data_IF_362878141360
#
_entry.id   IF_362878141360
#
_cell.length_a   1.000
_cell.length_b   1.000
_cell.length_c   1.000
_cell.angle_alpha   90.00
_cell.angle_beta   90.00
_cell.angle_gamma   90.00
#
_symmetry.space_group_name_H-M   'P 1'
#
loop_
_entity.id
_entity.type
_entity.pdbx_description
1 polymer ?
#
# COMPACT_ATOMS: atom_id res chain seq x y z
N UNK A 1 19.64 24.56 13.13
CA UNK A 1 18.77 24.96 12.25
C UNK A 1 17.21 24.40 13.41
N UNK A 2 15.75 24.81 13.08
CA UNK A 2 14.50 24.74 12.69
C UNK A 2 14.22 23.62 13.14
N UNK A 3 13.75 23.03 14.27
CA UNK A 3 13.10 21.58 14.01
C UNK A 3 11.91 21.56 13.54
N UNK A 4 11.81 20.88 11.55
CA UNK A 4 10.85 21.10 10.87
C UNK A 4 9.87 19.79 11.41
N UNK A 5 8.84 19.94 11.58
CA UNK A 5 7.47 18.98 11.97
C UNK A 5 6.49 18.39 10.74
N UNK A 6 6.63 17.88 10.79
CA UNK A 6 5.81 16.67 10.04
C UNK A 6 4.73 15.83 10.33
N UNK A 7 3.35 16.05 9.63
CA UNK A 7 2.17 15.53 10.18
C UNK A 7 2.03 14.42 9.25
N UNK A 8 2.14 13.20 9.68
CA UNK A 8 1.73 12.31 9.04
C UNK A 8 0.44 11.45 9.76
N UNK A 9 -0.81 11.23 8.50
CA UNK A 9 -2.08 10.83 8.78
C UNK A 9 -1.99 9.48 8.30
N UNK A 10 -2.29 8.29 9.09
CA UNK A 10 -2.19 6.89 8.80
C UNK A 10 -0.74 6.65 9.20
N UNK A 11 -0.62 7.26 10.41
CA UNK A 11 1.07 6.88 10.87
C UNK A 11 1.36 5.92 11.73
N UNK A 12 0.19 5.06 12.41
CA UNK A 12 0.12 3.56 12.72
C UNK A 12 -0.13 2.39 12.02
N UNK A 13 -0.25 3.17 10.91
CA UNK A 13 -0.82 1.48 9.74
C UNK A 13 0.47 1.26 9.35
N UNK A 14 0.60 0.08 8.41
CA UNK A 14 1.29 -0.31 7.37
C UNK A 14 2.81 0.33 7.14
N UNK A 15 2.30 1.01 6.21
CA UNK A 15 3.24 2.45 5.32
C UNK A 15 3.67 3.51 6.15
N UNK A 16 2.58 3.26 7.37
CA UNK A 16 3.20 4.62 7.75
C UNK A 16 4.41 4.59 8.83
N UNK A 17 4.48 3.64 9.54
CA UNK A 17 5.68 2.88 10.10
C UNK A 17 6.98 3.37 9.56
N UNK A 18 7.37 2.56 8.54
CA UNK A 18 8.02 3.37 7.44
C UNK A 18 8.83 4.71 7.37
N UNK A 19 7.81 4.98 7.18
CA UNK A 19 7.37 6.71 6.81
C UNK A 19 7.87 7.31 8.34
N UNK A 20 7.06 6.71 9.45
CA UNK A 20 7.65 8.06 10.55
C UNK A 20 8.95 7.18 10.93
N UNK A 21 9.93 6.24 10.78
CA UNK A 21 10.78 5.96 11.47
C UNK A 21 11.88 6.62 10.28
N UNK A 22 11.43 6.48 8.94
CA UNK A 22 12.33 7.67 8.00
C UNK A 22 12.53 9.14 8.70
N UNK A 23 11.58 9.77 8.69
CA UNK A 23 11.28 11.26 8.86
C UNK A 23 12.16 11.09 9.93
N UNK A 24 12.19 10.50 10.89
CA UNK A 24 12.57 10.57 12.37
C UNK A 24 14.18 10.33 12.53
N UNK A 25 14.79 9.58 11.56
CA UNK A 25 16.10 9.29 11.51
C UNK A 25 16.52 10.28 10.60
N UNK A 26 15.91 11.38 9.80
CA UNK A 26 16.23 12.38 9.17
C UNK A 26 16.14 13.39 10.37
N UNK A 27 16.24 13.48 11.38
CA UNK A 27 15.90 14.29 12.50
C UNK A 27 14.87 15.72 12.09
N UNK A 28 13.76 14.99 11.46
CA UNK A 28 12.35 16.04 11.80
C UNK A 28 11.78 15.15 13.13
N UNK A 29 10.94 16.62 13.24
CA UNK A 29 9.61 15.96 15.00
C UNK A 29 8.73 15.55 13.68
N UNK A 30 7.81 14.41 13.89
CA UNK A 30 6.88 13.99 13.79
C UNK A 30 5.92 13.86 14.48
N UNK A 31 4.98 14.50 13.98
CA UNK A 31 3.19 13.98 14.65
C UNK A 31 2.52 13.28 14.03
N UNK A 32 2.13 12.18 14.22
CA UNK A 32 1.74 11.49 14.08
C UNK A 32 0.14 10.95 14.06
N UNK A 33 -0.73 11.29 13.37
CA UNK A 33 -2.14 11.72 13.16
C UNK A 33 -2.94 10.37 13.00
N UNK A 34 -3.14 10.20 14.26
CA UNK A 34 -4.01 8.66 14.73
C UNK A 34 -5.37 8.59 15.03
N UNK A 35 -6.53 7.52 14.95
CA UNK A 35 -7.44 7.67 15.39
C UNK A 35 -7.57 6.93 16.79
N UNK A 36 -6.78 6.57 17.56
CA UNK A 36 -5.96 5.71 18.78
C UNK A 36 -4.80 5.96 19.23
N UNK A 37 -4.43 7.34 19.60
CA UNK A 37 -3.12 7.16 19.98
C UNK A 37 -2.62 6.04 20.97
N UNK A 38 -3.43 5.51 21.86
CA UNK A 38 -3.06 4.56 22.87
C UNK A 38 -2.51 3.46 22.29
N UNK A 39 -3.16 3.25 20.75
CA UNK A 39 -2.31 1.86 20.10
C UNK A 39 -1.24 2.10 19.49
N UNK A 40 -0.81 3.73 19.40
CA UNK A 40 0.40 3.91 18.20
C UNK A 40 1.64 4.68 19.38
N UNK A 41 1.58 4.12 20.36
CA UNK A 41 2.99 3.84 21.19
C UNK A 41 4.00 3.54 21.03
N UNK A 42 3.95 2.50 20.67
CA UNK A 42 4.82 1.99 19.60
C UNK A 42 5.84 3.14 18.67
N UNK A 43 5.22 3.84 17.71
CA UNK A 43 6.15 4.71 17.53
C UNK A 43 6.92 5.69 17.61
N UNK A 44 6.54 5.77 19.17
CA UNK A 44 7.65 6.47 19.96
C UNK A 44 9.26 6.14 20.08
N UNK A 45 9.34 4.67 20.07
CA UNK A 45 9.97 4.33 19.90
C UNK A 45 10.87 3.92 18.22
N UNK A 46 10.70 4.69 17.50
CA UNK A 46 10.95 4.95 16.01
C UNK A 46 12.05 6.32 16.24
N UNK A 47 12.19 6.79 16.76
CA UNK A 47 12.70 7.86 16.71
C UNK A 47 13.33 8.31 18.68
N UNK A 48 13.82 9.38 18.95
CA UNK A 48 14.45 10.25 19.99
C UNK A 48 13.29 10.16 21.16
N UNK A 49 13.92 10.72 22.54
CA UNK A 49 12.28 11.09 23.48
C UNK A 49 11.74 12.44 22.67
N UNK A 50 10.52 12.03 22.70
CA UNK A 50 9.90 13.63 22.01
C UNK A 50 9.60 14.04 20.70
N UNK A 51 10.37 13.04 20.01
CA UNK A 51 10.70 13.27 18.44
C UNK A 51 9.12 12.96 17.79
N UNK A 52 8.66 12.24 18.29
CA UNK A 52 7.58 12.03 17.53
C UNK A 52 6.38 10.92 18.59
N UNK A 53 5.11 12.26 18.32
CA UNK A 53 4.17 12.29 19.67
C UNK A 53 2.91 11.88 18.38
N UNK A 54 2.15 11.03 18.86
CA UNK A 54 0.82 10.31 18.62
C UNK A 54 -0.42 11.39 18.83
N UNK A 55 -1.05 11.67 17.80
CA UNK A 55 -1.82 12.69 18.17
C UNK A 55 -3.14 12.14 17.66
N UNK A 56 -4.16 12.42 18.34
CA UNK A 56 -5.29 11.73 17.89
C UNK A 56 -6.31 12.75 16.56
N UNK A 57 -6.01 11.85 15.70
CA UNK A 57 -6.83 12.70 14.35
C UNK A 57 -7.79 12.03 13.70
N UNK A 58 -8.91 12.48 12.81
CA UNK A 58 -10.05 11.92 12.24
C UNK A 58 -10.69 12.76 11.26
N UNK A 59 -9.74 11.83 9.93
CA UNK A 59 -10.25 12.90 8.71
C UNK A 59 -11.21 13.27 8.19
N UNK A 60 -12.27 12.62 8.84
CA UNK A 60 -13.65 13.00 8.63
C UNK A 60 -13.90 14.25 9.71
N UNK A 61 -12.97 14.64 10.66
CA UNK A 61 -13.62 15.79 11.13
C UNK A 61 -12.61 17.26 11.00
N UNK A 62 -13.11 18.07 10.10
CA UNK A 62 -12.34 19.54 9.64
C UNK A 62 -11.38 20.35 10.61
N UNK A 63 -11.85 19.62 11.86
CA UNK A 63 -11.24 20.67 12.68
C UNK A 63 -10.42 19.77 13.96
N UNK A 64 -10.45 18.46 14.08
CA UNK A 64 -9.24 17.24 14.44
C UNK A 64 -8.25 17.42 12.55
N UNK A 65 -8.86 17.65 11.83
CA UNK A 65 -7.51 17.95 11.03
C UNK A 65 -6.67 18.93 11.06
N UNK A 66 -7.59 20.19 11.16
CA UNK A 66 -6.78 21.41 11.43
C UNK A 66 -6.03 21.08 13.19
N UNK A 67 -6.34 20.58 13.62
CA UNK A 67 -5.66 20.62 15.03
C UNK A 67 -4.24 19.71 14.55
N UNK A 68 -4.22 18.83 14.02
CA UNK A 68 -3.52 18.17 13.82
C UNK A 68 -2.09 18.56 12.82
N UNK A 69 -2.45 19.41 11.88
CA UNK A 69 -1.30 20.32 10.78
C UNK A 69 -1.29 21.56 11.21
N UNK A 70 -1.71 22.28 12.59
CA UNK A 70 -0.91 23.35 12.76
C UNK A 70 0.30 23.46 13.37
N UNK A 71 1.07 24.24 13.17
CA UNK A 71 2.38 24.57 12.71
C UNK A 71 3.57 23.31 12.13
N UNK A 72 3.12 22.62 11.14
CA UNK A 72 3.66 22.05 10.13
C UNK A 72 3.81 22.49 8.95
N UNK A 73 5.53 22.14 9.20
CA UNK A 73 6.69 22.31 7.66
C UNK A 73 5.44 21.18 6.62
N UNK A 74 5.50 20.14 6.76
CA UNK A 74 5.24 18.97 5.84
C UNK A 74 3.85 18.13 6.54
N UNK A 75 2.92 17.80 5.11
CA UNK A 75 2.16 16.83 5.46
C UNK A 75 2.11 15.75 4.79
N UNK A 76 2.19 14.41 5.17
CA UNK A 76 1.75 13.25 4.26
C UNK A 76 0.42 12.23 4.80
N UNK A 77 0.00 12.12 3.38
CA UNK A 77 -1.13 11.82 4.00
C UNK A 77 -1.33 10.03 3.59
N UNK A 78 -1.36 9.08 4.12
CA UNK A 78 -1.22 7.65 4.18
C UNK A 78 -2.67 7.38 4.11
N UNK A 79 -3.45 7.72 4.47
CA UNK A 79 -4.82 7.04 5.01
C UNK A 79 -5.52 6.38 3.39
N UNK A 80 -6.23 5.12 3.82
CA UNK A 80 -6.86 4.51 2.67
C UNK A 80 -7.43 3.24 3.24
N UNK A 81 -8.36 3.32 2.64
CA UNK A 81 -9.19 1.35 3.28
C UNK A 81 -9.46 0.39 1.39
N UNK A 82 -9.34 -0.96 1.45
CA UNK A 82 -9.38 -1.78 0.84
C UNK A 82 -10.75 -2.37 0.72
N UNK A 83 -11.61 -2.04 1.65
CA UNK A 83 -12.95 -1.83 1.68
C UNK A 83 -14.12 -1.33 2.47
N UNK A 84 -15.32 -1.14 2.22
CA UNK A 84 -16.18 -0.08 2.92
C UNK A 84 -16.98 -0.78 4.23
N UNK A 85 -16.60 -0.55 5.62
CA UNK A 85 -17.27 -0.97 6.98
C UNK A 85 -17.46 0.54 7.27
N UNK A 86 -19.16 0.23 8.13
CA UNK A 86 -20.05 1.10 8.74
C UNK A 86 -19.54 2.72 8.27
N UNK A 87 -19.21 3.56 8.98
CA UNK A 87 -18.68 4.35 8.70
C UNK A 87 -17.92 5.07 7.50
N UNK A 88 -17.16 3.91 7.60
CA UNK A 88 -15.88 4.09 6.91
C UNK A 88 -15.96 3.80 5.43
N UNK A 89 -16.61 4.65 4.61
CA UNK A 89 -17.49 4.62 3.03
C UNK A 89 -15.78 5.34 2.09
N UNK A 90 -15.24 5.07 1.04
CA UNK A 90 -14.89 5.14 -0.08
C UNK A 90 -14.57 6.43 0.02
N UNK A 91 -15.94 7.02 -0.33
CA UNK A 91 -15.70 8.59 -0.63
C UNK A 91 -15.64 9.39 0.68
N UNK A 92 -15.84 8.80 2.03
CA UNK A 92 -15.54 9.80 3.24
C UNK A 92 -14.07 9.79 3.94
N UNK A 93 -13.49 8.53 3.01
CA UNK A 93 -12.41 8.59 3.78
C UNK A 93 -11.01 8.83 2.30
N UNK A 94 -11.32 8.49 1.09
CA UNK A 94 -10.68 9.08 -0.09
C UNK A 94 -10.71 9.99 -0.46
N UNK A 95 -11.98 10.19 -0.64
CA UNK A 95 -12.02 12.31 -1.70
C UNK A 95 -12.28 12.74 -0.47
N UNK A 96 -12.88 12.76 0.35
CA UNK A 96 -13.75 14.17 1.40
C UNK A 96 -12.34 14.17 2.45
N UNK A 97 -12.03 13.04 3.21
CA UNK A 97 -10.77 13.20 4.48
C UNK A 97 -9.70 13.72 3.82
N UNK A 98 -9.23 13.55 2.53
CA UNK A 98 -7.91 13.52 1.38
C UNK A 98 -7.89 14.83 1.42
N UNK A 99 -8.98 15.74 1.07
CA UNK A 99 -9.86 16.94 0.73
C UNK A 99 -9.82 17.58 1.87
N UNK A 100 -10.37 17.70 3.12
CA UNK A 100 -9.86 18.13 4.08
C UNK A 100 -8.56 18.30 5.00
N UNK A 101 -7.24 17.48 4.24
CA UNK A 101 -6.46 17.47 4.95
C UNK A 101 -5.44 18.51 3.65
N UNK A 102 -5.80 18.25 2.70
CA UNK A 102 -5.57 19.30 1.83
C UNK A 102 -5.82 20.86 2.11
N UNK A 103 -7.27 21.10 2.65
CA UNK A 103 -7.95 22.33 2.36
C UNK A 103 -7.02 23.03 3.69
N UNK A 104 -6.87 21.90 5.23
CA UNK A 104 -6.29 22.29 6.22
C UNK A 104 -4.57 22.53 6.02
N UNK A 105 -3.99 21.98 5.37
CA UNK A 105 -2.25 22.09 4.59
C UNK A 105 -2.35 23.98 4.14
N UNK A 106 -3.35 23.94 3.03
CA UNK A 106 -3.24 25.14 2.60
C UNK A 106 -3.79 26.26 3.74
N UNK A 107 -4.88 25.94 4.38
CA UNK A 107 -4.58 27.57 5.09
C UNK A 107 -3.79 27.46 6.25
N UNK A 108 -3.39 26.29 6.74
CA UNK A 108 -2.26 26.51 7.48
C UNK A 108 -0.92 26.82 6.91
N UNK A 109 -1.01 26.90 5.95
CA UNK A 109 0.78 27.82 4.84
C UNK A 109 1.67 26.24 4.98
N UNK A 110 0.79 25.37 4.73
CA UNK A 110 2.27 23.88 4.84
C UNK A 110 2.96 23.87 3.37
N UNK A 111 4.03 23.96 3.45
CA UNK A 111 5.13 24.05 2.33
C UNK A 111 5.15 22.05 1.29
N UNK A 112 4.89 21.38 1.72
CA UNK A 112 4.72 20.56 1.39
C UNK A 112 3.91 19.44 1.44
N UNK A 113 2.95 18.98 0.88
CA UNK A 113 1.81 17.87 1.25
C UNK A 113 2.26 16.83 -0.22
N UNK A 114 2.36 15.70 0.71
CA UNK A 114 2.38 14.15 -0.02
C UNK A 114 1.28 13.41 0.05
N UNK A 115 0.25 13.17 -1.15
CA UNK A 115 -0.54 12.07 -0.87
C UNK A 115 -0.40 10.64 -1.69
N UNK A 116 -0.72 9.56 -0.88
CA UNK A 116 -0.68 8.11 -1.16
C UNK A 116 -1.99 7.29 -1.79
N UNK A 117 -1.92 7.42 -3.36
CA UNK A 117 -2.93 6.78 -4.23
C UNK A 117 -3.49 5.61 -4.25
N UNK A 118 -2.68 5.13 -5.49
CA UNK A 118 -2.83 3.80 -5.56
C UNK A 118 -2.59 3.56 -7.47
N UNK A 119 -2.10 2.66 -7.91
CA UNK A 119 -1.87 2.38 -9.37
C UNK A 119 -3.64 1.99 -9.84
N UNK A 120 -3.76 2.21 -11.49
CA UNK A 120 -5.40 2.00 -11.35
C UNK A 120 -5.90 3.10 -11.27
N UNK A 121 -5.79 4.20 -10.33
CA UNK A 121 -6.89 5.31 -9.74
C UNK A 121 -6.93 6.39 -11.28
N UNK A 122 -8.55 6.03 -11.69
CA UNK A 122 -9.14 6.64 -12.92
C UNK A 122 -10.52 6.69 -12.21
N UNK A 123 -11.32 7.68 -12.72
CA UNK A 123 -12.49 7.91 -13.05
C UNK A 123 -13.23 7.31 -13.63
N UNK A 124 -13.08 6.35 -14.91
CA UNK A 124 -13.74 5.84 -15.53
C UNK A 124 -13.67 4.35 -15.17
N UNK A 125 -13.04 3.74 -14.16
CA UNK A 125 -13.07 2.60 -13.78
C UNK A 125 -14.25 1.74 -13.34
N UNK A 126 -14.65 1.11 -13.40
CA UNK A 126 -15.40 -0.13 -12.84
C UNK A 126 -15.11 -0.12 -11.47
N UNK A 127 -14.14 -0.25 -10.65
CA UNK A 127 -13.69 -0.25 -9.53
C UNK A 127 -14.14 0.94 -8.96
N UNK A 128 -15.08 0.89 -7.83
CA UNK A 128 -15.50 1.84 -6.70
C UNK A 128 -14.07 2.23 -5.78
N UNK A 129 -13.22 1.56 -5.55
CA UNK A 129 -12.66 1.87 -5.05
C UNK A 129 -11.10 2.78 -6.02
N UNK A 130 -11.38 2.16 -7.23
CA UNK A 130 -10.19 3.02 -8.27
C UNK A 130 -10.76 4.28 -8.51
N UNK A 131 -12.18 4.68 -8.61
CA UNK A 131 -12.46 5.74 -8.60
C UNK A 131 -12.59 6.85 -7.44
N UNK A 132 -12.68 5.86 -6.61
CA UNK A 132 -12.42 7.37 -5.28
C UNK A 132 -11.14 7.60 -4.85
N UNK A 133 -10.20 6.63 -5.45
CA UNK A 133 -8.90 7.23 -5.08
C UNK A 133 -8.34 8.31 -6.17
N UNK A 134 -8.94 7.83 -7.48
CA UNK A 134 -8.83 9.27 -8.43
C UNK A 134 -9.67 10.62 -8.03
N UNK A 135 -11.12 10.27 -7.29
CA UNK A 135 -11.63 11.62 -6.78
C UNK A 135 -10.72 12.39 -6.17
N UNK A 136 -9.98 11.51 -4.71
CA UNK A 136 -9.22 11.53 -4.07
C UNK A 136 -7.96 12.74 -4.87
N UNK A 137 -7.85 12.07 -5.51
CA UNK A 137 -6.15 13.16 -6.14
C UNK A 137 -6.79 14.26 -6.61
N UNK A 138 -8.19 14.28 -7.16
CA UNK A 138 -8.51 15.92 -7.56
C UNK A 138 -8.77 16.25 -6.72
N UNK A 139 -9.33 16.19 -5.56
CA UNK A 139 -9.68 17.01 -4.53
C UNK A 139 -8.14 17.52 -3.91
N UNK A 140 -7.83 16.51 -3.63
CA UNK A 140 -6.02 16.66 -3.23
C UNK A 140 -5.44 18.35 -4.00
N UNK A 141 -5.44 17.89 -5.35
CA UNK A 141 -4.59 18.99 -6.04
C UNK A 141 -5.48 20.32 -6.57
N UNK A 142 -6.90 20.20 -6.27
CA UNK A 142 -7.86 21.67 -6.50
C UNK A 142 -7.67 22.35 -5.46
N UNK A 143 -7.43 21.22 -3.83
CA UNK A 143 -7.01 21.99 -2.80
C UNK A 143 -6.02 22.66 -2.59
N UNK A 144 -4.65 22.04 -2.46
CA UNK A 144 -2.84 22.15 -2.27
C UNK A 144 -2.49 21.73 -3.89
N UNK A 145 -2.36 23.11 -4.82
CA UNK A 145 -2.02 22.74 -6.02
C UNK A 145 -0.83 22.17 -6.32
N UNK A 146 0.36 22.25 -5.19
CA UNK A 146 1.74 22.05 -5.29
C UNK A 146 1.31 20.29 -4.62
N UNK A 147 0.69 19.61 -4.34
CA UNK A 147 0.67 18.30 -3.89
C UNK A 147 1.46 17.41 -4.81
N UNK A 148 2.20 16.56 -3.96
CA UNK A 148 2.68 15.43 -4.77
C UNK A 148 1.85 14.04 -4.65
N UNK A 149 1.74 13.40 -5.69
CA UNK A 149 0.83 12.27 -5.41
C UNK A 149 1.79 10.96 -5.97
N UNK A 150 1.62 10.16 -4.66
CA UNK A 150 2.00 8.57 -5.34
C UNK A 150 1.04 7.88 -5.40
N UNK A 151 1.36 7.15 -6.64
CA UNK A 151 0.37 6.15 -6.80
C UNK A 151 1.34 4.16 -6.74
N UNK A 152 1.47 4.54 -5.74
CA UNK A 152 1.99 2.96 -5.64
C UNK A 152 1.18 1.48 -6.36
N UNK A 153 2.18 0.67 -6.71
CA UNK A 153 1.77 -0.64 -6.86
C UNK A 153 1.29 -1.51 -5.69
N UNK A 154 1.20 -2.69 -5.60
CA UNK A 154 0.96 -3.79 -4.34
C UNK A 154 2.13 -3.37 -3.33
N UNK A 155 2.04 -3.07 -2.47
CA UNK A 155 3.17 -2.43 -1.64
C UNK A 155 3.87 -3.84 -0.56
N UNK A 156 4.96 -4.46 -0.55
CA UNK A 156 5.21 -5.43 0.33
C UNK A 156 6.30 -5.04 1.60
N UNK A 157 6.26 -5.85 2.64
CA UNK A 157 7.10 -5.66 3.80
C UNK A 157 6.68 -6.58 4.80
N UNK A 158 7.15 -6.52 5.90
CA UNK A 158 6.77 -7.56 7.06
C UNK A 158 5.74 -8.02 7.48
N UNK A 159 4.71 -6.26 7.42
CA UNK A 159 3.77 -6.52 7.95
C UNK A 159 2.38 -5.99 6.91
N UNK A 160 2.47 -6.54 5.56
CA UNK A 160 1.77 -6.49 4.41
C UNK A 160 0.68 -7.52 4.81
N UNK A 161 -0.20 -7.09 3.79
CA UNK A 161 -1.79 -7.97 3.67
C UNK A 161 -1.52 -9.09 2.99
N UNK A 162 -0.97 -8.51 1.74
CA UNK A 162 -0.80 -9.02 0.30
C UNK A 162 0.10 -10.75 0.65
N UNK A 163 1.48 -10.52 1.17
CA UNK A 163 2.10 -12.21 0.80
C UNK A 163 1.96 -12.62 1.92
N UNK A 164 1.70 -12.03 3.09
CA UNK A 164 1.04 -12.64 4.24
C UNK A 164 -0.28 -13.33 4.39
N UNK A 165 -1.39 -13.11 3.87
CA UNK A 165 -2.18 -13.32 3.47
C UNK A 165 -2.09 -14.74 2.76
N UNK A 166 -0.89 -14.92 1.82
CA UNK A 166 -1.17 -15.89 1.00
C UNK A 166 -0.34 -16.95 1.66
N UNK A 167 0.69 -16.40 2.13
CA UNK A 167 1.89 -17.01 3.62
C UNK A 167 0.85 -18.08 4.04
N UNK A 168 -0.18 -17.24 4.61
CA UNK A 168 -1.58 -17.77 5.82
C UNK A 168 -2.97 -18.65 4.84
N UNK A 169 -3.28 -18.32 3.86
CA UNK A 169 -3.69 -19.63 3.17
C UNK A 169 -2.47 -20.73 2.80
N UNK A 170 -1.46 -20.68 2.89
CA UNK A 170 -0.54 -22.15 1.91
C UNK A 170 -0.35 -22.53 3.15
N UNK A 171 -0.25 -22.33 4.61
CA UNK A 171 -0.58 -23.13 5.93
C UNK A 171 -1.71 -24.02 6.59
N UNK A 172 -2.98 -23.51 5.91
CA UNK A 172 -4.09 -24.22 5.80
C UNK A 172 -4.76 -24.84 4.84
N UNK A 173 -4.52 -24.44 3.55
CA UNK A 173 -5.54 -24.77 2.13
C UNK A 173 -4.73 -25.35 1.54
N UNK A 174 -5.04 -26.69 0.75
CA UNK A 174 -4.81 -27.37 -0.01
C UNK A 174 -4.40 -27.16 -1.58
N UNK A 175 -4.82 -25.98 -1.84
CA UNK A 175 -4.57 -25.54 -2.85
C UNK A 175 -5.01 -23.87 -2.65
N UNK A 176 -4.27 -22.99 -3.79
CA UNK A 176 -4.79 -21.71 -4.18
C UNK A 176 -4.70 -21.27 -5.23
N UNK A 177 -5.96 -20.25 -5.36
CA UNK A 177 -6.07 -19.36 -6.19
C UNK A 177 -5.50 -18.93 -7.26
N UNK A 178 -5.69 -18.89 -9.21
CA UNK A 178 -5.03 -17.75 -9.71
C UNK A 178 -5.89 -16.87 -10.27
N UNK A 179 -5.89 -15.53 -10.01
CA UNK A 179 -6.48 -14.80 -10.92
C UNK A 179 -6.17 -14.37 -12.64
N UNK A 180 -6.92 -14.21 -13.28
CA UNK A 180 -6.62 -13.48 -14.58
C UNK A 180 -6.04 -14.71 -15.07
N UNK A 181 -5.72 -15.73 -15.53
CA UNK A 181 -5.29 -16.64 -15.94
C UNK A 181 -6.47 -16.95 -17.72
N UNK A 182 -5.77 -17.42 -18.85
CA UNK A 182 -6.92 -17.45 -19.70
C UNK A 182 -7.61 -19.07 -19.55
N UNK A 183 -8.16 -19.32 -20.23
CA UNK A 183 -8.82 -20.89 -20.30
C UNK A 183 -7.68 -21.49 -20.92
N UNK A 184 -7.96 -22.36 -20.31
CA UNK A 184 -6.87 -24.07 -20.95
C UNK A 184 -6.81 -23.88 -21.92
N UNK A 185 -5.76 -24.10 -22.88
CA UNK A 185 -5.22 -24.45 -24.28
C UNK A 185 -4.50 -25.31 -24.26
N UNK A 186 -4.23 -26.11 -25.51
CA UNK A 186 -3.42 -26.97 -25.50
C UNK A 186 -2.13 -25.90 -26.52
N UNK A 187 -1.07 -26.12 -26.02
CA UNK A 187 0.53 -25.56 -26.38
C UNK A 187 1.42 -26.74 -26.77
N UNK A 188 1.79 -26.89 -27.73
CA UNK A 188 2.45 -27.56 -28.18
C UNK A 188 2.46 -29.18 -27.85
N UNK A 189 1.34 -29.01 -27.51
CA UNK A 189 1.24 -30.82 -27.55
C UNK A 189 0.71 -31.24 -26.02
N UNK A 190 1.04 -30.32 -24.87
CA UNK A 190 0.92 -30.07 -23.79
C UNK A 190 -0.68 -29.12 -23.11
N UNK A 191 -1.09 -29.83 -22.09
CA UNK A 191 -2.24 -28.79 -21.86
C UNK A 191 -1.66 -27.75 -21.09
N UNK A 192 -1.98 -26.40 -21.37
CA UNK A 192 -1.81 -25.33 -20.55
C UNK A 192 -2.50 -24.54 -20.20
N UNK A 193 -3.23 -24.61 -18.94
CA UNK A 193 -3.78 -23.94 -17.60
C UNK A 193 -3.45 -22.33 -17.04
N UNK A 194 -2.42 -22.11 -17.23
CA UNK A 194 -1.64 -21.02 -16.84
C UNK A 194 -1.67 -19.60 -18.03
N UNK A 195 -1.43 -19.61 -18.66
CA UNK A 195 -0.54 -18.87 -20.00
C UNK A 195 0.03 -18.39 -19.59
N UNK A 196 0.31 -17.00 -19.36
CA UNK A 196 0.75 -15.98 -19.01
C UNK A 196 1.47 -15.88 -17.18
N UNK A 197 0.63 -17.02 -16.44
CA UNK A 197 0.15 -16.54 -15.00
C UNK A 197 -0.40 -15.25 -14.59
N UNK A 198 -1.76 -15.33 -15.46
CA UNK A 198 -2.87 -14.41 -14.55
C UNK A 198 -2.09 -12.81 -14.61
N UNK A 199 -3.00 -12.57 -13.92
CA UNK A 199 -2.60 -10.45 -13.45
C UNK A 199 -1.55 -10.38 -13.04
N UNK A 200 -0.76 -9.50 -13.60
CA UNK A 200 0.64 -8.90 -13.45
C UNK A 200 0.79 -7.84 -12.49
N UNK A 201 1.67 -7.99 -11.83
CA UNK A 201 1.78 -6.64 -10.57
C UNK A 201 3.55 -6.45 -10.77
N UNK A 202 3.66 -5.28 -10.31
CA UNK A 202 4.97 -4.68 -9.87
C UNK A 202 5.39 -4.43 -8.59
N UNK A 203 5.55 -5.46 -7.51
CA UNK A 203 5.06 -5.00 -6.15
C UNK A 203 6.45 -4.25 -5.93
N UNK A 204 6.34 -2.73 -4.54
CA UNK A 204 7.02 -1.97 -4.30
C UNK A 204 7.25 -2.36 -2.50
N UNK A 205 8.44 -2.60 -1.95
CA UNK A 205 8.57 -2.41 -0.83
C UNK A 205 8.60 -1.15 -0.28
N UNK A 206 8.13 -1.07 0.70
CA UNK A 206 7.57 -0.15 1.79
C UNK A 206 8.79 0.63 2.25
N UNK A 207 9.81 -0.08 2.36
CA UNK A 207 10.92 1.18 2.57
C UNK A 207 11.51 2.02 1.95
N UNK A 208 11.48 1.73 0.00
CA UNK A 208 11.64 2.49 -1.10
C UNK A 208 10.41 3.62 -0.93
N UNK A 209 9.31 3.14 -0.72
CA UNK A 209 7.84 4.25 -0.68
C UNK A 209 8.33 5.52 0.45
N UNK A 210 9.08 4.30 1.62
CA UNK A 210 8.85 5.69 2.82
C UNK A 210 10.38 6.24 1.88
N UNK A 211 11.16 5.87 1.71
CA UNK A 211 11.93 7.01 1.85
C UNK A 211 12.38 7.56 0.21
N UNK A 212 10.98 7.61 -1.00
CA UNK A 212 10.44 8.68 -2.22
C UNK A 212 9.85 9.56 -1.19
N UNK A 213 8.75 9.53 -0.31
CA UNK A 213 8.18 9.95 0.80
C UNK A 213 8.83 11.37 1.07
N UNK A 214 10.12 11.12 2.08
CA UNK A 214 11.16 11.39 2.80
C UNK A 214 12.20 12.50 1.48
N UNK A 215 12.42 11.76 0.42
CA UNK A 215 12.64 12.64 -0.38
C UNK A 215 11.89 13.65 -1.15
N UNK A 216 10.85 13.56 -1.31
CA UNK A 216 9.99 14.69 -1.55
C UNK A 216 9.41 15.65 -0.42
N UNK A 217 10.00 15.22 0.74
CA UNK A 217 9.92 16.61 1.89
C UNK A 217 11.15 17.02 1.97
N UNK A 218 12.24 16.64 1.67
CA UNK A 218 13.68 17.07 1.62
C UNK A 218 14.03 18.50 0.46
N UNK A 219 13.44 17.95 -0.48
CA UNK A 219 13.40 18.32 -1.44
C UNK A 219 12.83 19.84 -1.63
N UNK A 220 13.58 20.78 -2.34
CA UNK A 220 13.10 22.37 -2.84
C UNK A 220 12.71 22.11 -4.29
N UNK A 221 12.69 21.24 -4.54
CA UNK A 221 12.66 21.11 -6.39
C UNK A 221 11.53 20.30 -6.92
N UNK A 222 11.30 19.75 -6.06
CA UNK A 222 10.45 18.54 -6.12
C UNK A 222 9.18 19.14 -6.94
N UNK A 223 8.78 18.97 -8.09
CA UNK A 223 7.81 19.15 -8.99
C UNK A 223 6.24 18.87 -9.03
N UNK A 224 4.90 19.14 -8.74
CA UNK A 224 3.70 18.91 -8.43
C UNK A 224 3.65 18.00 -9.16
N UNK A 225 3.83 16.95 -9.50
CA UNK A 225 3.73 15.53 -10.10
C UNK A 225 3.00 14.30 -9.73
N UNK A 226 2.24 13.53 -10.67
CA UNK A 226 2.26 12.22 -10.05
C UNK A 226 3.28 11.30 -10.53
N UNK A 227 3.93 10.39 -9.08
CA UNK A 227 5.13 9.12 -9.72
C UNK A 227 4.04 8.13 -9.50
N UNK A 228 4.46 6.99 -10.43
CA UNK A 228 3.97 5.34 -10.49
C UNK A 228 5.11 5.20 -9.86
N UNK A 229 4.92 4.41 -8.41
CA UNK A 229 5.45 3.47 -7.62
C UNK A 229 5.82 1.88 -7.83
N UNK A 230 6.53 1.26 -8.59
CA UNK A 230 6.59 -0.19 -8.55
C UNK A 230 8.28 -0.59 -8.17
N UNK A 231 8.44 -1.92 -8.01
CA UNK A 231 9.46 -2.31 -8.04
C UNK A 231 10.05 -2.56 -9.06
N UNK A 232 11.25 -3.31 -8.88
CA UNK A 232 12.69 -3.61 -10.22
C UNK A 232 12.03 -4.90 -11.12
N UNK A 233 10.61 -5.78 -10.54
CA UNK A 233 10.73 -6.86 -11.50
C UNK A 233 8.92 -7.19 -11.44
N UNK A 234 8.30 -7.09 -12.72
CA UNK A 234 7.10 -7.42 -13.17
C UNK A 234 6.77 -9.06 -12.73
N UNK A 235 5.66 -9.11 -11.96
CA UNK A 235 5.63 -10.50 -11.44
C UNK A 235 4.23 -10.58 -12.04
N UNK A 236 3.89 -12.12 -12.85
CA UNK A 236 2.31 -12.82 -12.59
C UNK A 236 1.88 -13.13 -11.26
N UNK A 237 0.67 -13.15 -11.06
CA UNK A 237 -0.01 -14.01 -10.09
C UNK A 237 0.60 -15.24 -9.55
N UNK A 238 0.85 -16.17 -10.74
CA UNK A 238 1.71 -17.87 -10.43
C UNK A 238 2.95 -17.30 -10.03
N UNK A 239 3.93 -16.80 -10.17
CA UNK A 239 5.20 -16.41 -9.75
C UNK A 239 5.25 -15.96 -8.43
N UNK A 240 4.35 -14.64 -8.35
CA UNK A 240 3.87 -14.89 -6.85
C UNK A 240 4.27 -15.60 -6.12
N UNK A 241 2.80 -16.44 -6.37
CA UNK A 241 2.51 -17.92 -5.09
C UNK A 241 3.70 -19.19 -5.12
N UNK A 242 4.18 -19.05 -6.27
CA UNK A 242 5.60 -19.92 -6.44
C UNK A 242 6.50 -19.46 -5.32
N UNK A 243 6.70 -17.87 -5.59
CA UNK A 243 7.86 -17.30 -4.78
C UNK A 243 7.72 -17.59 -2.94
N UNK A 244 6.19 -17.38 -3.06
CA UNK A 244 5.37 -17.90 -1.50
C UNK A 244 5.57 -19.29 -1.18
N UNK A 245 5.54 -20.37 -1.58
CA UNK A 245 5.74 -21.56 -2.07
C UNK A 245 7.18 -21.93 -1.83
N UNK A 246 8.01 -21.35 -2.34
CA UNK A 246 8.84 -21.54 -2.57
C UNK A 246 9.88 -20.84 -0.55
N UNK A 247 9.19 -19.90 -0.71
CA UNK A 247 9.74 -19.43 0.73
C UNK A 247 9.21 -20.03 2.08
N UNK A 248 8.26 -20.62 2.28
CA UNK A 248 7.70 -21.34 3.16
C UNK A 248 8.03 -22.90 3.26
N UNK A 249 8.40 -23.39 2.01
CA UNK A 249 9.12 -24.98 1.72
C UNK A 249 7.76 -26.00 1.66
N UNK A 250 6.95 -25.39 1.32
CA UNK A 250 5.34 -25.80 1.13
C UNK A 250 5.00 -26.20 -0.15
N UNK A 251 4.32 -27.30 -0.60
CA UNK A 251 3.81 -27.85 -2.25
C UNK A 251 2.06 -27.80 -1.87
N UNK A 252 1.38 -26.96 -2.81
CA UNK A 252 0.35 -26.80 -2.89
C UNK A 252 -0.37 -26.51 -4.28
N UNK A 253 -1.75 -27.13 -4.92
CA UNK A 253 -2.17 -27.27 -5.97
C UNK A 253 -2.16 -25.34 -6.11
N UNK A 254 -1.89 -24.96 -7.51
CA UNK A 254 -2.63 -24.12 -8.03
C UNK A 254 -3.33 -23.57 -8.80
N UNK A 255 -4.44 -23.39 -8.75
CA UNK A 255 -5.93 -23.70 -9.65
C UNK A 255 -6.39 -22.46 -10.37
N UNK A 256 -6.44 -22.09 -11.63
CA UNK A 256 -6.98 -21.18 -12.14
C UNK A 256 -8.38 -20.68 -11.87
N UNK A 257 -8.56 -19.50 -11.34
CA UNK A 257 -9.35 -19.06 -10.90
C UNK A 257 -10.37 -17.92 -11.76
N UNK A 258 -11.09 -18.70 -12.15
CA UNK A 258 -11.84 -17.64 -13.58
C UNK A 258 -12.83 -16.15 -13.05
N UNK A 259 -12.79 -15.27 -13.54
CA UNK A 259 -13.20 -13.80 -12.50
C UNK A 259 -15.20 -13.91 -12.13
N UNK A 260 -15.55 -15.12 -12.89
CA UNK A 260 -16.74 -15.72 -12.47
C UNK A 260 -16.96 -16.01 -11.05
N UNK A 261 -16.68 -16.78 -11.43
CA UNK A 261 -16.47 -17.74 -10.24
C UNK A 261 -15.47 -16.82 -8.90
N UNK A 262 -14.74 -16.27 -9.07
CA UNK A 262 -14.31 -15.62 -8.41
C UNK A 262 -15.07 -13.80 -7.33
N UNK A 263 -16.04 -13.41 -8.73
CA UNK A 263 -17.03 -12.52 -8.16
C UNK A 263 -18.43 -13.52 -7.10
N UNK A 264 -18.52 -14.52 -7.27
CA UNK A 264 -19.65 -15.28 -6.88
C UNK A 264 -18.76 -15.37 -5.30
N UNK A 265 -17.86 -16.07 -5.40
CA UNK A 265 -16.91 -16.08 -3.99
C UNK A 265 -17.03 -14.96 -3.38
N UNK A 266 -16.58 -13.92 -4.03
CA UNK A 266 -16.72 -12.35 -3.54
C UNK A 266 -17.89 -11.82 -2.86
N UNK A 267 -19.12 -11.99 -3.60
CA UNK A 267 -20.31 -11.94 -3.36
C UNK A 267 -20.59 -12.87 -1.51
N UNK A 268 -20.13 -13.86 -1.30
CA UNK A 268 -20.27 -14.42 -0.50
C UNK A 268 -19.41 -13.95 0.87
N UNK A 269 -18.25 -13.97 0.39
CA UNK A 269 -16.95 -13.18 1.88
C UNK A 269 -17.44 -12.12 1.73
N UNK A 270 -18.32 -11.06 1.01
CA UNK A 270 -18.60 -9.67 1.60
C UNK A 270 -19.74 -9.48 2.88
N UNK A 271 -20.22 -10.20 2.96
CA UNK A 271 -21.31 -10.44 4.04
C UNK A 271 -20.28 -10.73 5.55
N UNK A 272 -18.92 -10.94 5.31
CA UNK A 272 -17.97 -11.09 6.27
C UNK A 272 -17.53 -10.09 7.24
N UNK A 273 -17.50 -9.27 8.38
CA UNK A 273 -17.06 -8.43 8.96
C UNK A 273 -15.59 -7.81 8.31
N UNK A 274 -14.74 -8.78 7.91
CA UNK A 274 -13.37 -8.72 7.26
C UNK A 274 -13.44 -9.75 5.96
N UNK A 275 -13.66 -9.43 4.80
CA UNK A 275 -14.23 -10.13 3.53
C UNK A 275 -12.79 -10.59 3.30
N UNK A 276 -12.45 -11.34 3.18
CA UNK A 276 -11.02 -12.16 2.40
C UNK A 276 -10.77 -11.75 0.59
N UNK A 277 -12.07 -11.21 0.02
CA UNK A 277 -12.20 -11.06 -1.42
C UNK A 277 -13.50 -10.18 -1.30
N UNK A 278 -13.58 -9.52 -2.12
CA UNK A 278 -14.35 -8.27 -2.60
C UNK A 278 -14.56 -8.01 -3.86
N UNK A 279 -15.96 -7.98 -4.64
CA UNK A 279 -16.19 -7.96 -5.91
C UNK A 279 -15.68 -6.71 -6.43
N UNK A 280 -15.32 -5.95 -5.82
CA UNK A 280 -14.77 -4.52 -6.20
C UNK A 280 -13.12 -4.95 -6.44
N UNK A 281 -12.50 -5.82 -5.84
CA UNK A 281 -11.18 -6.57 -5.75
C UNK A 281 -11.08 -7.42 -6.63
N UNK A 282 -11.74 -7.80 -7.16
CA UNK A 282 -12.17 -9.26 -8.64
C UNK A 282 -11.95 -8.02 -9.54
N UNK A 283 -13.09 -6.71 -9.90
CA UNK A 283 -12.52 -6.10 -10.81
C UNK A 283 -11.13 -5.83 -10.95
N UNK A 284 -10.81 -5.00 -9.87
CA UNK A 284 -9.02 -4.51 -9.88
C UNK A 284 -7.98 -5.79 -10.56
N UNK A 285 -8.16 -7.06 -10.24
CA UNK A 285 -7.57 -7.93 -10.82
C UNK A 285 -8.08 -8.40 -12.16
N UNK A 286 -8.70 -7.71 -12.99
CA UNK A 286 -8.98 -8.19 -14.20
C UNK A 286 -8.30 -7.23 -14.87
N UNK A 287 -7.09 -5.96 -14.23
CA UNK A 287 -6.11 -5.24 -15.04
C UNK A 287 -5.02 -5.52 -14.28
N UNK A 288 -3.74 -5.75 -14.99
CA UNK A 288 -2.72 -5.09 -14.51
C UNK A 288 -2.03 -4.27 -13.56
N UNK A 289 -1.19 -4.32 -12.54
CA UNK A 289 -0.86 -3.42 -11.49
C UNK A 289 0.50 -3.23 -11.84
N UNK A 290 0.90 -2.70 -12.85
CA UNK A 290 1.87 -2.44 -13.06
C UNK A 290 1.69 -1.17 -14.07
N UNK A 291 3.41 -0.38 -13.29
CA UNK A 291 3.53 0.78 -13.66
C UNK A 291 3.95 1.25 -15.24
N UNK A 292 2.75 2.58 -15.55
CA UNK A 292 2.98 2.84 -17.14
C UNK A 292 4.35 3.06 -17.77
N UNK A 293 4.57 3.04 -18.80
CA UNK A 293 5.49 3.79 -19.59
C UNK A 293 5.94 4.80 -19.62
N UNK A 294 6.95 5.65 -19.35
CA UNK A 294 6.79 7.29 -19.36
C UNK A 294 6.00 7.75 -18.08
N UNK A 295 6.10 7.17 -17.47
CA UNK A 295 5.36 7.59 -15.88
C UNK A 295 6.72 8.04 -14.91
N UNK A 296 6.61 9.14 -14.16
CA UNK A 296 7.35 9.66 -13.43
C UNK A 296 7.90 8.04 -12.21
N UNK A 297 8.79 7.96 -11.74
CA UNK A 297 9.11 6.68 -11.34
C UNK A 297 10.23 6.71 -9.62
N UNK A 298 10.13 5.55 -9.04
CA UNK A 298 11.72 5.86 -7.89
C UNK A 298 12.60 6.14 -8.56
N UNK A 299 13.38 5.57 -9.87
CA UNK A 299 14.57 6.69 -10.93
C UNK A 299 14.50 7.98 -10.73
N UNK A 300 13.57 8.41 -10.81
CA UNK A 300 13.44 10.02 -11.06
C UNK A 300 13.59 10.58 -9.82
N UNK A 301 13.57 10.19 -8.54
CA UNK A 301 13.73 10.63 -7.25
C UNK A 301 15.39 10.04 -6.41
N UNK A 302 15.56 8.99 -7.89
CA UNK A 302 17.39 8.94 -7.41
C UNK A 302 17.40 7.18 -5.97
N UNK A 303 15.85 6.57 -6.19
CA UNK A 303 15.82 5.48 -5.48
C UNK A 303 15.99 4.65 -6.47
N UNK A 304 16.56 3.47 -5.62
CA UNK A 304 17.09 1.94 -6.32
C UNK A 304 16.24 0.75 -5.59
N UNK A 305 15.11 0.42 -6.55
CA UNK A 305 13.68 -0.23 -6.15
C UNK A 305 14.61 -1.90 -5.51
N UNK A 306 14.19 -1.93 -4.47
CA UNK A 306 14.57 -3.28 -3.86
C UNK A 306 13.47 -4.35 -4.10
N UNK A 307 14.06 -5.40 -4.92
CA UNK A 307 13.78 -6.60 -5.29
C UNK A 307 12.89 -7.33 -4.39
N UNK A 308 11.67 -8.47 -4.54
CA UNK A 308 10.80 -9.15 -3.71
C UNK A 308 11.99 -10.12 -2.88
N UNK A 309 12.82 -10.88 -3.38
CA UNK A 309 13.50 -11.65 -3.13
C UNK A 309 14.32 -11.43 -1.70
N UNK A 310 15.12 -10.01 -2.05
CA UNK A 310 15.97 -9.86 -0.68
C UNK A 310 14.89 -9.48 0.34
N UNK A 311 13.72 -9.33 0.50
CA UNK A 311 12.56 -8.79 1.48
C UNK A 311 12.05 -9.70 1.74
N UNK A 312 10.80 -10.55 1.29
CA UNK A 312 9.96 -11.58 1.65
C UNK A 312 10.72 -12.50 2.52
N UNK A 313 11.68 -13.38 2.20
CA UNK A 313 12.45 -14.16 2.82
C UNK A 313 12.82 -13.64 4.52
N UNK A 314 12.98 -12.98 4.65
CA UNK A 314 12.98 -12.50 6.18
C UNK A 314 11.73 -12.58 6.90
N UNK A 315 10.30 -12.44 6.45
CA UNK A 315 9.19 -12.16 7.12
C UNK A 315 8.40 -13.52 6.77
N UNK A 316 8.33 -14.33 5.41
CA UNK A 316 7.68 -15.17 5.42
C UNK A 316 7.92 -16.42 5.92
N UNK A 317 9.26 -17.19 6.43
CA UNK A 317 10.19 -17.49 7.36
C UNK A 317 9.36 -18.31 8.51
N UNK A 318 8.08 -17.13 9.40
CA UNK A 318 7.10 -18.00 10.13
C UNK A 318 6.38 -18.80 9.40
N UNK A 319 6.47 -18.90 8.39
CA UNK A 319 4.94 -19.78 7.97
C UNK A 319 5.89 -20.79 7.50
N UNK A 320 7.06 -21.27 7.49
CA UNK A 320 7.40 -22.35 7.36
C UNK A 320 7.38 -23.50 8.14
N UNK A 321 7.34 -25.10 7.72
CA UNK A 321 6.73 -25.88 8.33
C UNK A 321 7.57 -26.04 9.59
N UNK A 322 7.55 -26.16 10.34
CA UNK A 322 8.07 -25.98 12.36
C UNK A 322 8.47 -24.34 12.70
N UNK A 323 7.86 -23.80 11.98
CA UNK A 323 8.54 -22.15 12.06
C UNK A 323 9.75 -21.51 12.06
N UNK A 324 9.90 -20.67 12.17
CA UNK A 324 11.00 -19.53 12.32
C UNK A 324 12.37 -20.54 12.42
N UNK A 325 12.78 -20.93 13.01
CA UNK A 325 14.10 -21.61 13.83
C UNK A 325 14.13 -22.75 12.70
N UNK A 326 13.29 -23.62 12.54
CA UNK A 326 13.55 -24.21 11.69
C UNK A 326 14.75 -25.15 10.86
N UNK A 327 14.24 -23.84 9.91
CA UNK A 327 15.78 -23.55 9.11
C UNK A 327 16.94 -23.20 9.76
N UNK A 328 17.06 -23.23 10.89
CA UNK A 328 19.12 -23.76 11.75
C UNK A 328 18.74 -25.11 12.14
N UNK A 329 18.01 -26.12 12.16
CA UNK A 329 17.91 -27.14 13.15
C UNK A 329 18.28 -28.45 11.88
N UNK A 330 18.41 -27.56 10.63
CA UNK A 330 18.77 -28.32 9.39
C UNK A 330 20.15 -28.86 8.39
N UNK A 331 21.18 -27.47 9.19
CA UNK A 331 22.66 -27.18 9.03
C UNK A 331 23.73 -27.57 9.81
#
# INVERSE_FOLDING_TARGET
MAEKLITVFGASGFIGRYVVKRLATQGYLVRAAVREPASALFLKTMGDVGQVTPLQANIRDEASVSAAIEGAHGVVNLIGILFESGKQKFDEVHRKGAENIAKASTNAGVQKLVHVSALGASEDSQSAYARSKAAGENAVRAAFGSAVVFRPSVVFGPQDDFFNRFAEMVCVAPALPIFGCPMPSIRNGTLDCYGDGGTKFQPIYAGDLADAIVQVIDSNNVLDRTYELGGPQVYSFKEILDLILLETGRRRLLVPLPFWIASIVAFFTELLPVPPLTRDQVILLRSDNVVNEGSFSLADLGIDATSVESIVPSYLDQYCKGGRFSRFSNA
#
